data_IF_133392414790
#
_entry.id   IF_133392414790
#
_cell.length_a   1.000
_cell.length_b   1.000
_cell.length_c   1.000
_cell.angle_alpha   90.00
_cell.angle_beta   90.00
_cell.angle_gamma   90.00
#
_symmetry.space_group_name_H-M   'P 1'
#
loop_
_entity.id
_entity.type
_entity.pdbx_description
1 polymer ?
#
# COMPACT_ATOMS: atom_id res chain seq x y z
N UNK A 1 31.30 -16.83 -16.58
CA UNK A 1 31.66 -16.29 -15.71
C UNK A 1 30.11 -15.54 -15.18
N UNK A 2 29.80 -16.33 -14.72
CA UNK A 2 28.25 -16.45 -13.62
C UNK A 2 28.30 -14.93 -12.51
N UNK A 3 28.06 -13.51 -12.39
CA UNK A 3 28.35 -12.72 -11.83
C UNK A 3 26.84 -13.18 -10.63
N UNK A 4 26.95 -14.06 -9.75
CA UNK A 4 26.18 -14.46 -8.75
C UNK A 4 26.00 -12.66 -7.92
N UNK A 5 25.05 -11.80 -8.15
CA UNK A 5 25.13 -10.65 -7.41
C UNK A 5 24.16 -11.07 -5.73
N UNK A 6 25.21 -10.86 -4.95
CA UNK A 6 24.98 -11.09 -3.37
C UNK A 6 23.83 -10.11 -3.07
N UNK A 7 22.82 -10.44 -3.33
CA UNK A 7 21.18 -9.84 -2.68
C UNK A 7 21.02 -9.88 -1.09
N UNK A 8 22.51 -10.11 -0.98
CA UNK A 8 22.36 -10.85 0.54
C UNK A 8 21.32 -9.65 1.63
N UNK A 9 20.72 -8.35 1.32
CA UNK A 9 20.86 -7.82 2.62
C UNK A 9 19.31 -7.12 1.43
N UNK A 10 18.52 -7.43 0.52
CA UNK A 10 17.85 -6.63 -0.57
C UNK A 10 16.39 -7.07 -0.32
N UNK A 11 15.22 -6.70 -0.21
CA UNK A 11 13.90 -7.16 -0.35
C UNK A 11 13.63 -7.08 -1.77
N UNK A 12 13.58 -8.60 -1.92
CA UNK A 12 13.52 -9.01 -3.80
C UNK A 12 12.20 -8.51 -3.88
N UNK A 13 11.20 -7.85 -3.55
CA UNK A 13 10.02 -6.92 -3.80
C UNK A 13 10.59 -5.42 -4.27
N UNK A 14 11.36 -5.20 -3.08
CA UNK A 14 11.83 -3.86 -3.66
C UNK A 14 12.64 -3.57 -4.78
N UNK A 15 13.82 -4.91 -5.12
CA UNK A 15 14.93 -4.52 -6.30
C UNK A 15 13.84 -4.99 -7.32
N UNK A 16 12.71 -5.57 -7.55
CA UNK A 16 11.85 -5.85 -8.71
C UNK A 16 10.95 -4.62 -8.50
N UNK A 17 10.23 -3.75 -7.85
CA UNK A 17 9.90 -2.55 -8.20
C UNK A 17 10.52 -1.70 -8.29
N UNK A 18 11.81 -1.06 -8.48
CA UNK A 18 12.88 -0.23 -8.92
C UNK A 18 13.27 -0.84 -10.42
N UNK A 19 13.52 -1.94 -10.56
CA UNK A 19 14.08 -2.40 -12.00
C UNK A 19 12.40 -2.13 -13.07
N UNK A 20 11.06 -2.70 -12.36
CA UNK A 20 10.44 -2.28 -13.49
C UNK A 20 10.03 -0.80 -13.65
N UNK A 21 10.41 0.37 -12.29
CA UNK A 21 10.13 1.75 -12.59
C UNK A 21 11.29 2.03 -13.68
N UNK A 22 12.27 1.82 -13.47
CA UNK A 22 13.41 2.02 -14.47
C UNK A 22 12.89 1.45 -15.89
N UNK A 23 12.10 0.14 -16.13
CA UNK A 23 11.83 -0.10 -17.56
C UNK A 23 10.78 1.17 -18.26
N UNK A 24 9.62 1.70 -16.96
CA UNK A 24 8.53 2.58 -17.59
C UNK A 24 9.19 3.98 -17.64
N UNK A 25 10.43 4.47 -16.85
CA UNK A 25 10.82 5.94 -17.00
C UNK A 25 11.53 6.10 -18.87
N UNK A 26 10.56 7.43 -18.75
CA UNK A 26 10.95 7.77 -20.42
C UNK A 26 12.36 8.55 -20.04
N UNK A 27 13.40 8.45 -18.98
CA UNK A 27 14.35 9.53 -19.31
C UNK A 27 15.64 8.30 -18.59
N UNK A 28 15.20 6.86 -19.25
CA UNK A 28 15.99 5.97 -18.84
C UNK A 28 16.71 5.39 -20.12
N UNK A 29 18.28 4.86 -20.78
CA UNK A 29 18.53 4.71 -22.31
C UNK A 29 17.35 3.39 -22.25
N UNK A 30 17.35 2.85 -23.73
CA UNK A 30 16.85 1.55 -24.03
C UNK A 30 17.93 0.68 -23.39
N UNK A 31 18.99 0.51 -23.58
CA UNK A 31 20.25 -0.35 -22.86
C UNK A 31 19.56 -0.49 -21.31
N UNK A 32 19.75 0.33 -20.77
CA UNK A 32 19.22 0.02 -19.39
C UNK A 32 17.66 -0.33 -19.46
N UNK A 33 16.61 -0.09 -19.87
CA UNK A 33 15.26 -0.89 -19.85
C UNK A 33 15.75 -2.27 -19.84
N UNK A 34 15.98 -2.81 -20.79
CA UNK A 34 16.61 -4.10 -21.21
C UNK A 34 17.03 -4.69 -20.27
N UNK A 35 18.30 -4.48 -19.86
CA UNK A 35 18.88 -5.15 -18.24
C UNK A 35 18.80 -4.86 -17.45
N UNK A 36 17.01 -3.62 -16.89
CA UNK A 36 16.48 -4.40 -15.80
C UNK A 36 14.90 -5.00 -16.36
N UNK A 37 15.06 -5.01 -17.20
CA UNK A 37 14.09 -6.32 -17.88
C UNK A 37 14.44 -7.64 -17.68
N UNK A 38 15.47 -7.81 -18.20
CA UNK A 38 16.34 -9.08 -17.57
C UNK A 38 16.76 -9.74 -16.45
N UNK A 39 16.58 -8.64 -15.76
CA UNK A 39 16.92 -8.49 -14.23
C UNK A 39 15.45 -8.97 -13.39
N UNK A 40 14.79 -8.39 -13.89
CA UNK A 40 13.78 -8.63 -13.64
C UNK A 40 12.87 -10.15 -13.48
N UNK A 41 13.36 -10.29 -15.11
CA UNK A 41 12.79 -11.95 -15.12
C UNK A 41 13.76 -12.43 -14.57
N UNK A 42 14.89 -12.96 -14.27
CA UNK A 42 16.11 -13.30 -13.70
C UNK A 42 15.48 -13.71 -11.67
N UNK A 43 14.79 -12.68 -11.85
CA UNK A 43 14.17 -12.19 -9.91
C UNK A 43 12.47 -12.90 -10.04
N UNK A 44 11.82 -12.87 -11.23
CA UNK A 44 10.23 -13.55 -11.29
C UNK A 44 10.18 -14.49 -11.22
N UNK A 45 11.68 -15.38 -11.24
CA UNK A 45 11.44 -16.65 -11.23
C UNK A 45 10.48 -17.63 -9.59
N UNK A 46 10.54 -16.37 -8.97
CA UNK A 46 10.08 -16.60 -7.43
C UNK A 46 8.50 -15.37 -7.68
N UNK A 47 7.92 -16.61 -7.59
CA UNK A 47 6.51 -15.58 -7.76
C UNK A 47 6.34 -14.13 -6.67
N UNK A 48 6.12 -13.05 -7.53
CA UNK A 48 6.16 -11.63 -6.54
C UNK A 48 4.13 -11.98 -7.78
N UNK A 49 3.60 -12.05 -7.10
CA UNK A 49 1.93 -12.06 -6.47
C UNK A 49 2.28 -10.82 -6.43
N UNK A 50 1.25 -9.61 -7.63
CA UNK A 50 1.16 -8.49 -7.08
C UNK A 50 -0.39 -7.39 -6.18
N UNK A 51 -0.47 -8.82 -6.06
CA UNK A 51 -1.91 -8.17 -4.89
C UNK A 51 -1.48 -8.10 -3.43
N UNK A 52 -0.56 -7.83 -3.07
CA UNK A 52 0.13 -7.44 -1.96
C UNK A 52 1.03 -6.33 -1.50
N UNK A 53 1.51 -5.56 -2.51
CA UNK A 53 1.71 -4.29 -2.50
C UNK A 53 1.25 -3.38 -2.60
N UNK A 54 0.04 -3.21 -2.12
CA UNK A 54 -1.11 -1.78 -1.88
C UNK A 54 -1.43 -2.31 -0.49
N UNK A 55 -0.40 -2.11 0.70
CA UNK A 55 -0.98 -1.64 1.77
C UNK A 55 -1.14 0.02 2.13
N UNK A 56 -0.93 0.41 0.87
CA UNK A 56 -1.21 2.46 0.92
C UNK A 56 -2.83 2.75 0.62
N UNK A 57 -3.27 2.15 -0.59
CA UNK A 57 -4.45 1.83 -1.37
C UNK A 57 -5.98 0.74 -1.44
N UNK A 58 -5.76 0.13 -0.07
CA UNK A 58 -7.06 -1.15 0.33
C UNK A 58 -8.03 0.09 1.81
N UNK A 59 -8.98 0.52 1.18
CA UNK A 59 -10.58 -0.02 0.72
C UNK A 59 -11.04 0.94 0.50
N UNK A 60 -11.63 0.82 -1.03
CA UNK A 60 -12.41 2.15 -1.02
C UNK A 60 -14.27 1.73 -0.36
N UNK A 61 -14.83 2.53 0.87
CA UNK A 61 -15.59 1.61 1.76
C UNK A 61 -16.58 0.86 1.03
N UNK A 62 -16.61 -0.20 1.45
CA UNK A 62 -17.57 -0.99 0.88
C UNK A 62 -19.13 0.11 1.55
N UNK A 63 -19.86 -0.48 0.74
CA UNK A 63 -21.36 0.81 1.17
C UNK A 63 -22.07 0.43 2.80
N UNK A 64 -22.39 1.42 3.40
CA UNK A 64 -22.57 1.37 4.63
C UNK A 64 -23.39 0.18 5.20
N UNK A 65 -23.64 -1.06 5.07
CA UNK A 65 -24.82 -1.82 5.44
C UNK A 65 -24.23 -3.28 6.19
N UNK A 66 -23.35 -3.85 6.17
CA UNK A 66 -22.68 -4.41 7.61
C UNK A 66 -21.81 -4.33 8.57
N UNK A 67 -22.30 -4.22 9.72
CA UNK A 67 -21.61 -4.43 11.06
C UNK A 67 -20.03 -4.64 10.93
N UNK A 68 -18.93 -3.66 10.62
CA UNK A 68 -17.45 -3.60 11.10
C UNK A 68 -17.16 -3.13 12.14
N UNK A 69 -16.88 -3.71 13.29
CA UNK A 69 -16.33 -3.51 14.30
C UNK A 69 -15.20 -3.07 14.25
N UNK A 70 -14.89 -1.69 14.56
CA UNK A 70 -13.90 -0.95 13.92
C UNK A 70 -12.29 -1.21 15.16
N UNK A 71 -11.43 -1.28 13.92
CA UNK A 71 -10.35 -1.58 14.76
C UNK A 71 -9.73 -0.60 16.14
N UNK A 72 -9.21 -1.05 16.94
CA UNK A 72 -8.80 0.32 18.08
C UNK A 72 -7.88 1.45 17.76
N UNK A 73 -6.86 1.39 16.49
CA UNK A 73 -6.65 2.68 15.75
C UNK A 73 -7.88 3.17 14.98
N UNK A 74 -8.88 2.68 14.45
CA UNK A 74 -9.62 3.13 13.85
C UNK A 74 -10.66 4.15 15.13
N UNK A 75 -11.10 3.60 15.87
CA UNK A 75 -11.59 4.22 17.15
C UNK A 75 -10.96 5.47 17.86
N UNK A 76 -9.53 5.48 17.61
CA UNK A 76 -8.40 6.27 18.07
C UNK A 76 -8.56 7.54 17.30
N UNK A 77 -9.01 7.32 15.44
CA UNK A 77 -9.01 8.25 15.40
C UNK A 77 -10.21 8.63 14.97
N UNK A 78 -11.65 8.33 14.63
CA UNK A 78 -12.69 8.81 15.15
C UNK A 78 -12.93 9.56 16.25
N UNK A 79 -12.39 9.26 17.66
CA UNK A 79 -12.33 9.78 18.82
C UNK A 79 -11.27 11.13 18.77
N UNK A 80 -10.07 11.51 18.05
CA UNK A 80 -9.59 12.43 17.42
C UNK A 80 -10.32 13.61 16.49
N UNK A 81 -11.46 13.14 15.68
CA UNK A 81 -12.10 13.77 14.76
C UNK A 81 -13.28 14.53 15.77
N UNK A 82 -13.42 13.77 16.55
CA UNK A 82 -14.45 14.74 17.55
C UNK A 82 -13.82 15.65 18.40
N UNK A 83 -12.59 15.69 18.60
CA UNK A 83 -11.95 16.87 19.53
C UNK A 83 -11.40 17.86 18.72
N UNK A 84 -11.15 17.80 17.45
CA UNK A 84 -10.07 18.81 16.70
C UNK A 84 -11.04 19.81 16.41
N UNK A 85 -11.26 20.72 16.47
CA UNK A 85 -11.56 22.18 16.49
C UNK A 85 -11.95 22.43 14.92
N UNK A 86 -11.03 22.15 14.24
CA UNK A 86 -10.66 22.11 12.52
C UNK A 86 -12.25 21.27 11.45
N UNK A 87 -12.16 20.20 11.68
CA UNK A 87 -13.06 19.18 11.46
C UNK A 87 -14.80 19.96 11.30
N UNK A 88 -15.27 19.67 9.95
CA UNK A 88 -16.88 19.96 10.17
C UNK A 88 -17.77 19.14 11.00
N UNK A 89 -19.04 20.10 11.44
CA UNK A 89 -19.74 19.01 12.39
C UNK A 89 -20.63 18.01 12.01
N UNK A 90 -20.63 18.00 10.47
CA UNK A 90 -21.31 16.56 9.55
C UNK A 90 -20.06 15.48 10.18
N UNK A 91 -18.78 15.81 9.93
CA UNK A 91 -17.65 14.95 9.82
C UNK A 91 -17.38 14.24 11.11
N UNK A 92 -17.88 15.32 12.18
CA UNK A 92 -18.45 15.04 13.66
C UNK A 92 -19.33 14.02 13.87
N UNK A 93 -20.01 14.10 13.89
CA UNK A 93 -21.43 13.79 13.83
C UNK A 93 -21.19 12.00 13.17
N UNK A 94 -21.23 11.94 12.04
CA UNK A 94 -20.60 10.43 11.52
C UNK A 94 -19.48 9.84 12.33
N UNK A 95 -18.88 10.47 12.89
CA UNK A 95 -17.75 9.75 13.65
C UNK A 95 -18.57 9.54 15.57
N UNK A 96 -19.07 9.92 15.32
CA UNK A 96 -19.88 9.39 16.70
C UNK A 96 -20.98 8.32 16.70
N UNK A 97 -21.55 8.38 15.57
CA UNK A 97 -22.63 7.81 15.34
C UNK A 97 -21.80 6.29 15.31
N UNK A 98 -20.50 5.89 14.44
CA UNK A 98 -19.94 4.96 14.12
C UNK A 98 -18.91 4.50 15.31
N UNK A 99 -18.81 5.38 16.24
CA UNK A 99 -18.33 5.27 17.46
C UNK A 99 -19.67 4.41 18.41
N UNK A 100 -20.70 4.74 18.61
CA UNK A 100 -22.00 4.51 19.38
C UNK A 100 -22.00 3.34 19.18
N UNK A 101 -22.46 2.86 17.45
CA UNK A 101 -22.71 1.66 16.72
C UNK A 101 -21.54 0.45 17.34
N UNK A 102 -20.34 0.98 17.32
CA UNK A 102 -19.06 0.07 17.42
C UNK A 102 -18.94 -0.46 19.45
N UNK A 103 -19.54 0.22 20.58
CA UNK A 103 -20.43 0.37 21.81
C UNK A 103 -21.37 -0.24 21.78
N UNK A 104 -21.92 -0.82 21.09
CA UNK A 104 -23.35 -1.82 21.17
C UNK A 104 -23.03 -3.06 21.32
#
# INVERSE_FOLDING_TARGET
MSTQRDTSGKDPVRVAAGLKATVHNPNVSEEAKERATDQLQHMQGGEVDPSNSDSRRILAHPPPTEDVSLSGNQRGGYKATLKNPNVSEEAKEHARNILEADQE
#
